data_IF_944310584466
#
_entry.id   IF_944310584466
#
_cell.length_a   1.000
_cell.length_b   1.000
_cell.length_c   1.000
_cell.angle_alpha   90.00
_cell.angle_beta   90.00
_cell.angle_gamma   90.00
#
_symmetry.space_group_name_H-M   'P 1'
#
loop_
_entity.id
_entity.type
_entity.pdbx_description
1 polymer ?
#
# COMPACT_ATOMS: atom_id res chain seq x y z
N UNK A 1 48.58 15.13 -25.03
CA UNK A 1 47.44 14.72 -25.31
C UNK A 1 47.33 12.98 -25.32
N UNK A 2 46.48 12.72 -24.59
CA UNK A 2 46.46 11.55 -24.43
C UNK A 2 44.41 11.00 -24.47
N UNK A 3 43.71 10.98 -25.42
CA UNK A 3 42.64 10.25 -25.09
C UNK A 3 42.47 9.17 -24.37
N UNK A 4 41.65 9.32 -23.22
CA UNK A 4 41.07 8.16 -22.34
C UNK A 4 39.34 8.76 -21.97
N UNK A 5 38.95 8.84 -23.35
CA UNK A 5 37.18 8.82 -23.11
C UNK A 5 36.90 7.27 -22.90
N UNK A 6 35.88 7.24 -22.50
CA UNK A 6 34.43 6.12 -22.70
C UNK A 6 34.62 5.47 -21.51
N UNK A 7 35.03 6.06 -20.06
CA UNK A 7 34.20 5.37 -18.67
C UNK A 7 32.79 6.08 -17.93
N UNK A 8 32.53 7.41 -18.78
CA UNK A 8 31.36 8.03 -18.46
C UNK A 8 29.99 8.06 -18.88
N UNK A 9 29.72 6.65 -19.79
CA UNK A 9 28.36 6.57 -19.89
C UNK A 9 27.55 5.33 -19.76
N UNK A 10 27.48 5.36 -18.24
CA UNK A 10 26.33 4.48 -17.31
C UNK A 10 25.57 5.55 -17.00
N UNK A 11 25.59 6.50 -17.59
CA UNK A 11 23.82 7.75 -17.74
C UNK A 11 22.52 6.97 -17.14
N UNK A 12 22.05 6.68 -16.12
CA UNK A 12 21.41 6.18 -15.60
C UNK A 12 21.18 4.19 -15.57
N UNK A 13 21.63 3.85 -14.76
CA UNK A 13 20.52 2.63 -13.89
C UNK A 13 19.53 3.13 -13.36
N UNK A 14 18.53 3.17 -13.80
CA UNK A 14 17.30 3.36 -13.26
C UNK A 14 16.86 3.20 -11.85
N UNK A 15 16.87 4.73 -11.48
CA UNK A 15 16.56 4.10 -9.97
C UNK A 15 15.16 3.96 -10.04
N UNK A 16 15.19 2.70 -9.28
CA UNK A 16 14.09 1.72 -9.27
C UNK A 16 13.87 1.56 -7.64
N UNK A 17 13.05 2.96 -7.39
CA UNK A 17 12.56 2.67 -5.85
C UNK A 17 11.51 1.39 -5.49
N UNK A 18 11.54 0.57 -4.77
CA UNK A 18 10.85 -0.61 -4.26
C UNK A 18 10.71 -0.31 -2.57
N UNK A 19 8.74 -0.05 -2.72
CA UNK A 19 8.55 -0.29 -1.20
C UNK A 19 7.92 -1.55 -1.13
N UNK A 20 7.96 -2.46 0.16
CA UNK A 20 7.02 -3.59 0.40
C UNK A 20 6.31 -2.58 1.61
N UNK A 21 4.97 -2.96 1.51
CA UNK A 21 3.95 -2.59 2.10
C UNK A 21 3.02 -3.92 2.51
N UNK A 22 2.23 -3.34 3.92
CA UNK A 22 1.59 -5.14 4.70
C UNK A 22 -0.12 -4.52 4.38
N UNK A 23 -0.56 -5.01 3.66
CA UNK A 23 -2.22 -4.58 3.58
C UNK A 23 -3.09 -5.57 4.03
N UNK A 24 -4.06 -5.35 5.05
CA UNK A 24 -4.91 -6.39 5.47
C UNK A 24 -6.70 -5.43 4.88
N UNK A 25 -7.35 -6.57 4.49
CA UNK A 25 -9.40 -6.20 4.13
C UNK A 25 -9.51 -6.22 6.00
N UNK A 26 -10.48 -5.26 6.03
CA UNK A 26 -11.39 -5.34 7.23
C UNK A 26 -11.82 -6.80 7.11
N UNK A 27 -12.08 -7.52 8.08
CA UNK A 27 -13.06 -8.89 8.81
C UNK A 27 -14.48 -8.55 8.30
N UNK A 28 -15.28 -9.27 7.91
CA UNK A 28 -16.79 -8.87 7.86
C UNK A 28 -17.55 -8.56 9.52
N UNK A 29 -18.28 -8.55 9.56
CA UNK A 29 -19.04 -8.12 10.69
C UNK A 29 -19.83 -9.53 11.00
N UNK A 30 -20.21 -10.18 12.13
CA UNK A 30 -20.80 -11.45 13.24
C UNK A 30 -22.52 -10.97 12.58
N UNK A 31 -23.18 -11.73 11.65
CA UNK A 31 -24.50 -12.13 11.71
C UNK A 31 -25.20 -12.45 13.13
N UNK A 32 -26.38 -12.21 12.94
CA UNK A 32 -26.94 -12.87 13.69
C UNK A 32 -27.85 -13.70 13.15
N UNK A 33 -27.84 -14.80 12.66
CA UNK A 33 -28.25 -16.14 12.41
C UNK A 33 -29.36 -16.68 12.94
N UNK A 34 -30.21 -16.57 14.14
CA UNK A 34 -31.26 -16.90 14.56
C UNK A 34 -32.17 -15.87 14.54
N UNK A 35 -31.89 -14.24 13.89
CA UNK A 35 -33.37 -13.47 13.33
C UNK A 35 -32.91 -13.29 11.82
N UNK A 36 -32.15 -14.06 10.99
CA UNK A 36 -31.70 -13.79 9.42
C UNK A 36 -30.70 -12.85 9.60
N UNK A 37 -30.30 -11.57 10.42
CA UNK A 37 -29.35 -11.22 11.07
C UNK A 37 -27.87 -11.24 10.20
N UNK A 38 -27.59 -10.55 8.93
CA UNK A 38 -26.42 -10.43 8.40
C UNK A 38 -25.35 -9.23 8.76
N UNK A 39 -24.09 -10.04 9.15
CA UNK A 39 -23.08 -8.81 9.39
C UNK A 39 -22.19 -8.09 8.02
N UNK A 40 -22.13 -6.69 8.52
CA UNK A 40 -21.79 -6.23 7.57
C UNK A 40 -20.38 -5.89 6.77
N UNK A 41 -20.25 -5.96 5.51
CA UNK A 41 -18.74 -6.23 5.00
C UNK A 41 -17.84 -5.46 5.76
N UNK A 42 -16.58 -6.05 5.25
CA UNK A 42 -15.10 -5.71 5.93
C UNK A 42 -15.02 -4.23 4.37
N UNK A 43 -13.96 -3.69 5.47
CA UNK A 43 -13.50 -2.49 4.72
C UNK A 43 -12.58 -3.05 3.22
N UNK A 44 -12.34 -2.10 2.49
CA UNK A 44 -11.07 -2.08 1.38
C UNK A 44 -10.17 -1.96 2.02
N UNK A 45 -8.75 -1.94 1.30
CA UNK A 45 -7.66 -1.32 1.25
C UNK A 45 -7.68 -0.98 -0.49
N UNK A 46 -7.68 0.18 -1.02
CA UNK A 46 -6.86 0.42 -2.57
C UNK A 46 -5.86 1.36 -2.35
N UNK A 47 -4.87 1.27 -3.65
CA UNK A 47 -3.56 2.01 -4.02
C UNK A 47 -4.64 3.00 -4.81
N UNK A 48 -4.14 4.45 -4.21
CA UNK A 48 -4.14 5.38 -5.62
C UNK A 48 -3.17 5.94 -5.74
N UNK A 49 -2.79 6.37 -7.02
CA UNK A 49 -1.67 7.03 -7.88
C UNK A 49 -2.16 8.05 -7.39
N UNK A 50 -0.92 9.05 -7.37
CA UNK A 50 -1.16 10.72 -7.13
C UNK A 50 0.10 11.06 -7.78
N UNK A 51 0.13 12.52 -8.99
CA UNK A 51 1.03 12.46 -9.72
C UNK A 51 2.40 13.19 -8.63
N UNK A 52 1.75 13.95 -7.63
CA UNK A 52 3.35 14.66 -6.77
C UNK A 52 3.55 13.82 -5.76
N UNK A 53 3.31 11.99 -5.53
CA UNK A 53 3.79 11.24 -4.08
C UNK A 53 5.02 10.56 -4.58
N UNK A 54 6.00 10.25 -3.78
CA UNK A 54 7.19 9.36 -4.22
C UNK A 54 6.94 8.10 -3.08
N UNK A 55 7.36 7.09 -3.40
CA UNK A 55 7.39 6.15 -2.48
C UNK A 55 8.04 6.40 -1.39
N UNK A 56 9.34 6.97 -1.07
CA UNK A 56 10.43 7.66 -0.22
C UNK A 56 9.22 8.45 1.13
N UNK A 57 8.63 9.44 -0.01
CA UNK A 57 7.48 10.07 1.07
C UNK A 57 6.53 9.40 1.65
N UNK A 58 6.24 8.11 0.86
CA UNK A 58 5.23 7.27 2.02
C UNK A 58 5.80 6.61 2.42
N UNK A 59 6.90 6.31 2.93
CA UNK A 59 7.76 5.25 3.62
C UNK A 59 8.03 6.18 5.18
N UNK A 60 8.05 7.53 5.15
CA UNK A 60 8.72 8.40 5.74
C UNK A 60 6.98 8.74 6.69
N UNK A 61 5.99 8.83 5.74
CA UNK A 61 4.86 9.13 6.97
C UNK A 61 4.06 8.22 7.53
N UNK A 62 4.66 6.87 6.97
CA UNK A 62 3.78 5.65 7.49
C UNK A 62 5.36 4.69 7.54
N UNK A 63 6.39 4.62 8.31
CA UNK A 63 7.02 4.14 9.02
C UNK A 63 6.65 2.54 9.38
N UNK A 64 5.67 2.25 9.55
CA UNK A 64 4.64 1.24 9.98
C UNK A 64 4.72 0.15 8.92
N UNK A 65 4.70 0.71 7.65
CA UNK A 65 4.12 0.06 6.44
C UNK A 65 2.95 -0.75 6.43
N UNK A 66 2.18 -0.72 7.41
CA UNK A 66 0.62 -1.57 7.84
C UNK A 66 -0.59 -0.23 7.31
N UNK A 67 -1.59 -0.91 6.35
CA UNK A 67 -2.11 -0.71 6.63
C UNK A 67 -3.69 -1.66 6.59
N UNK A 68 -4.53 -1.20 7.55
CA UNK A 68 -5.43 -2.20 8.17
C UNK A 68 -7.23 -1.39 8.07
N UNK A 69 -7.55 -2.38 6.67
CA UNK A 69 -9.50 -1.54 6.79
C UNK A 69 -9.98 -2.01 7.68
N UNK A 70 -10.88 -1.13 8.70
CA UNK A 70 -11.78 -1.35 10.20
C UNK A 70 -12.77 -2.94 9.05
N UNK A 71 -13.14 -3.00 10.43
CA UNK A 71 -14.17 -4.47 10.30
C UNK A 71 -15.59 -4.19 9.91
N UNK A 72 -16.29 -4.90 9.45
CA UNK A 72 -17.70 -4.55 8.92
C UNK A 72 -18.45 -4.67 10.39
N UNK A 73 -19.26 -3.99 10.38
CA UNK A 73 -20.16 -3.66 12.17
C UNK A 73 -21.28 -4.98 11.80
N UNK A 74 -21.22 -5.46 13.32
CA UNK A 74 -22.08 -6.55 13.50
C UNK A 74 -23.79 -5.98 13.62
N UNK A 75 -24.28 -7.85 13.10
CA UNK A 75 -26.21 -7.14 13.24
C UNK A 75 -26.10 -7.08 14.69
N UNK A 76 -27.17 -6.30 15.29
CA UNK A 76 -27.52 -6.12 16.80
C UNK A 76 -29.13 -6.37 16.30
#
# INVERSE_FOLDING_TARGET
MVRCGCALLRKYGNFIDNLRIFTKGGSGGMGYPRLGGEGGRGGDVWVVAHKNMTLKQLKNKYPQKRFVAGGGANSR
#
